data_IF_239947489251
#
_entry.id   IF_239947489251
#
_cell.length_a   1.000
_cell.length_b   1.000
_cell.length_c   1.000
_cell.angle_alpha   90.00
_cell.angle_beta   90.00
_cell.angle_gamma   90.00
#
_symmetry.space_group_name_H-M   'P 1'
#
loop_
_entity.id
_entity.type
_entity.pdbx_description
1 polymer ?
#
# COMPACT_ATOMS: atom_id res chain seq x y z
N UNK A 1 -21.96 -1.97 5.56
CA UNK A 1 -20.39 -2.63 5.25
C UNK A 1 -20.02 -3.61 3.84
N UNK A 2 -20.02 -4.54 4.48
CA UNK A 2 -20.25 -6.22 4.62
C UNK A 2 -20.36 -6.13 2.76
N UNK A 3 -21.97 -5.66 2.76
CA UNK A 3 -22.47 -6.02 0.83
C UNK A 3 -21.67 -4.86 0.34
N UNK A 4 -21.68 -3.84 0.73
CA UNK A 4 -20.71 -2.94 -0.33
C UNK A 4 -19.42 -3.14 -0.75
N UNK A 5 -18.28 -3.53 -0.12
CA UNK A 5 -17.18 -4.07 0.31
C UNK A 5 -17.33 -5.23 -0.66
N UNK A 6 -18.39 -6.21 -0.70
CA UNK A 6 -18.69 -7.68 -1.24
C UNK A 6 -18.77 -7.14 -2.50
N UNK A 7 -19.61 -6.26 -2.85
CA UNK A 7 -19.83 -5.75 -4.29
C UNK A 7 -18.92 -5.51 -5.41
N UNK A 8 -18.31 -4.48 -4.34
CA UNK A 8 -16.96 -3.58 -4.64
C UNK A 8 -15.67 -4.93 -5.57
N UNK A 9 -15.21 -6.25 -4.48
CA UNK A 9 -14.50 -6.47 -4.60
C UNK A 9 -15.32 -7.58 -6.03
N UNK A 10 -16.04 -8.25 -5.96
CA UNK A 10 -16.92 -8.59 -7.22
C UNK A 10 -16.19 -8.13 -8.79
N UNK A 11 -16.47 -7.01 -8.49
CA UNK A 11 -16.63 -6.10 -9.75
C UNK A 11 -15.01 -5.91 -10.30
N UNK A 12 -14.48 -5.77 -8.87
CA UNK A 12 -12.67 -5.56 -8.83
C UNK A 12 -12.01 -7.13 -9.60
N UNK A 13 -13.14 -8.27 -9.45
CA UNK A 13 -12.22 -8.88 -9.75
C UNK A 13 -12.68 -9.82 -11.54
N UNK A 14 -13.79 -8.94 -11.52
CA UNK A 14 -14.61 -8.95 -13.28
C UNK A 14 -13.32 -8.33 -13.90
N UNK A 15 -12.79 -7.17 -13.73
CA UNK A 15 -11.79 -6.19 -14.19
C UNK A 15 -10.42 -6.27 -14.25
N UNK A 16 -10.55 -7.79 -13.37
CA UNK A 16 -9.19 -7.99 -13.16
C UNK A 16 -8.92 -8.66 -14.19
N UNK A 17 -9.63 -10.05 -13.64
CA UNK A 17 -9.69 -11.40 -14.62
C UNK A 17 -9.78 -10.48 -16.28
N UNK A 18 -10.55 -10.01 -16.48
CA UNK A 18 -10.33 -9.48 -18.28
C UNK A 18 -9.58 -8.37 -18.66
N UNK A 19 -8.86 -7.40 -17.68
CA UNK A 19 -7.51 -7.02 -17.60
C UNK A 19 -6.21 -7.77 -18.11
N UNK A 20 -6.24 -9.11 -17.02
CA UNK A 20 -5.04 -9.78 -17.08
C UNK A 20 -5.44 -11.05 -18.18
N UNK A 21 -7.05 -11.39 -18.90
CA UNK A 21 -7.02 -11.88 -20.30
C UNK A 21 -6.33 -11.17 -21.15
N UNK A 22 -6.86 -10.27 -21.09
CA UNK A 22 -6.09 -9.59 -22.55
C UNK A 22 -5.07 -9.10 -22.49
N UNK A 23 -4.50 -8.92 -21.62
CA UNK A 23 -3.44 -8.81 -21.77
C UNK A 23 -1.74 -10.31 -21.90
N UNK A 24 -3.01 -10.83 -21.71
CA UNK A 24 -1.84 -12.70 -22.23
C UNK A 24 -1.00 -12.55 -20.90
N UNK A 25 -1.08 -12.64 -19.18
CA UNK A 25 -0.64 -12.69 -18.48
C UNK A 25 -0.33 -14.13 -18.33
N UNK A 26 1.54 -14.32 -18.77
CA UNK A 26 1.75 -15.98 -18.12
C UNK A 26 2.16 -15.82 -16.77
N UNK A 27 2.28 -15.05 -15.42
CA UNK A 27 2.51 -15.54 -14.43
C UNK A 27 1.93 -13.98 -13.66
N UNK A 28 1.35 -14.64 -12.33
CA UNK A 28 0.34 -13.69 -11.65
C UNK A 28 1.23 -13.65 -10.30
N UNK A 29 1.48 -12.55 -9.40
CA UNK A 29 2.57 -12.51 -8.31
C UNK A 29 1.55 -11.99 -7.68
N UNK A 30 0.76 -12.69 -6.40
CA UNK A 30 -0.29 -11.22 -5.74
C UNK A 30 0.81 -11.22 -4.09
N UNK A 31 0.58 -9.89 -4.26
CA UNK A 31 2.25 -9.92 -3.17
C UNK A 31 1.24 -9.99 -1.53
N UNK A 32 2.35 -9.89 -0.25
CA UNK A 32 2.08 -11.04 0.64
C UNK A 32 1.19 -10.09 1.62
N UNK A 33 1.15 -8.79 1.35
CA UNK A 33 0.10 -7.59 2.42
C UNK A 33 -1.03 -7.77 2.20
N UNK A 34 -1.60 -6.96 0.84
CA UNK A 34 -2.65 -6.29 0.54
C UNK A 34 -3.34 -7.95 -0.32
N UNK A 35 -2.41 -8.04 -1.50
CA UNK A 35 -2.35 -8.91 -2.29
C UNK A 35 -3.16 -10.51 -2.06
N UNK A 36 -2.88 -11.12 -1.06
CA UNK A 36 -2.79 -12.72 -0.86
C UNK A 36 -4.77 -12.32 -0.32
N UNK A 37 -4.95 -11.48 0.26
CA UNK A 37 -6.54 -11.57 0.00
C UNK A 37 -7.48 -11.57 -0.90
N UNK A 38 -6.67 -10.46 -1.72
CA UNK A 38 -7.37 -10.37 -3.21
C UNK A 38 -7.12 -11.93 -3.94
N UNK A 39 -5.98 -12.68 -3.77
CA UNK A 39 -5.69 -13.84 -4.45
C UNK A 39 -6.80 -14.70 -4.36
N UNK A 40 -7.51 -14.52 -2.88
CA UNK A 40 -8.51 -15.87 -1.99
C UNK A 40 -9.83 -15.39 -2.86
N UNK A 41 -10.17 -14.04 -2.74
CA UNK A 41 -11.05 -13.32 -3.66
C UNK A 41 -11.33 -13.89 -4.88
N UNK A 42 -10.62 -13.49 -5.78
CA UNK A 42 -10.08 -13.84 -7.22
C UNK A 42 -10.13 -15.16 -7.74
N UNK A 43 -9.65 -16.69 -6.34
CA UNK A 43 -9.87 -18.10 -6.60
C UNK A 43 -11.05 -17.78 -6.43
N UNK A 44 -12.10 -17.50 -5.87
CA UNK A 44 -13.18 -17.67 -5.71
C UNK A 44 -13.74 -17.63 -6.63
N UNK A 45 -13.68 -16.42 -7.60
CA UNK A 45 -14.95 -16.42 -8.86
C UNK A 45 -13.89 -16.74 -10.00
N UNK A 46 -12.76 -16.35 -9.79
CA UNK A 46 -11.88 -17.33 -11.53
C UNK A 46 -11.06 -18.22 -11.28
N UNK A 47 -11.33 -19.27 -10.20
CA UNK A 47 -10.42 -20.65 -9.85
C UNK A 47 -9.57 -21.20 -11.51
N UNK A 48 -10.62 -21.17 -12.41
CA UNK A 48 -10.15 -22.11 -14.17
C UNK A 48 -9.22 -20.89 -14.11
N UNK A 49 -8.95 -19.77 -14.30
CA UNK A 49 -8.11 -19.31 -15.06
C UNK A 49 -6.89 -19.34 -14.34
N UNK A 50 -6.56 -18.68 -12.67
CA UNK A 50 -5.48 -19.48 -11.63
C UNK A 50 -4.70 -20.70 -11.71
N UNK A 51 -5.68 -21.84 -12.52
CA UNK A 51 -5.14 -23.04 -13.01
C UNK A 51 -4.55 -22.76 -14.22
N UNK A 52 -4.57 -22.09 -14.88
CA UNK A 52 -4.10 -21.83 -16.59
C UNK A 52 -2.96 -21.14 -16.60
N UNK A 53 -2.79 -20.27 -15.83
CA UNK A 53 -1.57 -19.21 -15.52
C UNK A 53 -0.99 -20.04 -14.33
N UNK A 54 0.59 -19.33 -14.54
CA UNK A 54 1.17 -19.22 -13.06
C UNK A 54 1.09 -18.20 -11.85
N UNK A 55 0.74 -18.91 -10.70
CA UNK A 55 0.17 -17.56 -10.16
C UNK A 55 1.06 -18.38 -8.59
N UNK A 56 1.75 -17.54 -8.27
CA UNK A 56 2.35 -17.04 -6.52
C UNK A 56 1.98 -16.21 -5.47
N UNK A 57 2.18 -16.26 -4.61
CA UNK A 57 2.27 -14.91 -3.34
C UNK A 57 3.81 -14.77 -3.94
N UNK A 58 3.99 -13.23 -3.63
CA UNK A 58 5.55 -12.53 -3.40
C UNK A 58 5.43 -12.22 -2.36
N UNK A 59 5.94 -12.49 -1.64
CA UNK A 59 6.04 -12.12 -0.03
C UNK A 59 7.65 -10.98 -0.66
N UNK A 60 7.16 -9.32 -1.03
CA UNK A 60 8.02 -8.20 -0.94
C UNK A 60 7.08 -6.91 -0.48
N UNK A 61 8.27 -6.50 0.77
CA UNK A 61 7.43 -5.71 1.08
C UNK A 61 7.91 -3.62 0.34
N UNK A 62 7.98 -2.99 0.33
CA UNK A 62 8.33 -1.44 -0.21
C UNK A 62 10.08 -1.45 0.27
N UNK A 63 9.83 -1.96 1.98
CA UNK A 63 11.34 -1.85 2.90
C UNK A 63 12.08 -3.24 1.94
N UNK A 64 11.65 -4.29 1.84
CA UNK A 64 12.68 -5.28 1.15
C UNK A 64 13.26 -4.72 0.01
N UNK A 65 12.29 -4.26 -1.20
CA UNK A 65 12.51 -3.92 -2.28
C UNK A 65 13.77 -2.54 -2.21
N UNK A 66 13.16 -1.16 -1.24
CA UNK A 66 14.11 -0.49 -1.41
C UNK A 66 15.68 -0.80 -0.84
N UNK A 67 15.67 -1.43 0.00
CA UNK A 67 17.09 -2.10 0.51
C UNK A 67 17.59 -2.70 -0.50
N UNK A 68 17.47 -4.01 -1.15
CA UNK A 68 17.69 -4.34 -2.13
C UNK A 68 18.04 -3.17 -3.35
N UNK A 69 17.03 -2.16 -3.66
CA UNK A 69 17.79 -1.11 -4.65
C UNK A 69 18.69 0.27 -3.70
N UNK A 70 19.08 -0.26 -2.90
CA UNK A 70 20.01 0.79 -1.97
C UNK A 70 21.48 0.53 -2.39
N UNK A 71 21.32 -0.76 -2.95
CA UNK A 71 22.75 -1.42 -3.54
C UNK A 71 23.25 -1.33 -5.29
N UNK A 72 21.86 -0.94 -6.05
CA UNK A 72 22.21 -0.49 -7.12
C UNK A 72 22.01 0.71 -7.33
N UNK A 73 21.34 1.54 -7.20
CA UNK A 73 20.96 2.91 -7.13
C UNK A 73 20.43 3.22 -5.78
N UNK A 74 21.95 3.96 -4.94
CA UNK A 74 21.67 4.55 -3.70
C UNK A 74 21.26 6.13 -3.64
N UNK A 75 21.44 6.49 -4.66
CA UNK A 75 21.09 8.03 -4.61
C UNK A 75 19.67 8.11 -4.85
N UNK A 76 18.93 7.20 -5.51
CA UNK A 76 17.68 6.93 -5.66
C UNK A 76 17.23 7.00 -4.37
N UNK A 77 17.42 5.88 -3.75
CA UNK A 77 16.90 5.32 -2.52
C UNK A 77 17.32 6.66 -0.77
N UNK A 78 18.39 6.62 -1.31
CA UNK A 78 18.66 8.40 0.07
C UNK A 78 17.96 9.21 -0.64
N UNK A 79 17.01 9.60 -1.57
CA UNK A 79 16.34 10.24 -1.56
C UNK A 79 14.93 10.26 -1.26
N UNK A 80 14.05 9.53 -1.37
CA UNK A 80 12.69 8.12 -1.45
C UNK A 80 12.91 7.91 0.16
N UNK A 81 14.50 7.83 0.99
CA UNK A 81 14.31 7.31 2.48
C UNK A 81 14.50 8.68 3.27
N UNK A 82 15.36 9.82 2.78
CA UNK A 82 15.23 11.41 3.47
C UNK A 82 13.99 11.36 3.10
N UNK A 83 12.82 11.50 2.48
CA UNK A 83 11.61 11.76 2.44
C UNK A 83 10.57 10.93 3.09
N UNK A 84 10.95 9.27 3.12
CA UNK A 84 10.11 8.66 4.46
C UNK A 84 10.22 8.83 5.62
N UNK A 85 11.76 9.38 5.87
CA UNK A 85 12.05 9.30 7.40
C UNK A 85 12.54 11.27 7.85
N UNK A 86 11.76 11.91 7.31
CA UNK A 86 12.03 13.07 7.17
C UNK A 86 11.47 14.00 9.09
N UNK A 87 12.17 14.45 9.61
CA UNK A 87 12.12 14.38 10.66
C UNK A 87 12.39 13.91 11.64
N UNK A 88 13.08 12.63 11.15
CA UNK A 88 13.84 11.63 12.17
C UNK A 88 15.44 11.83 12.18
N UNK A 89 16.03 11.61 13.48
CA UNK A 89 17.49 11.58 13.73
C UNK A 89 17.93 10.20 12.88
N UNK A 90 19.20 10.17 12.05
CA UNK A 90 20.07 9.13 11.24
C UNK A 90 19.86 7.44 12.07
N UNK A 91 20.17 7.62 13.24
CA UNK A 91 20.25 6.67 14.25
C UNK A 91 18.48 6.10 14.46
N UNK A 92 17.64 6.70 14.59
CA UNK A 92 16.21 6.17 14.31
C UNK A 92 15.65 5.72 12.95
N UNK A 93 16.33 6.35 11.73
CA UNK A 93 16.23 5.96 10.53
C UNK A 93 16.98 4.79 10.52
N UNK A 94 17.98 4.39 11.15
CA UNK A 94 18.85 2.89 10.76
C UNK A 94 18.23 2.00 11.99
N UNK A 95 17.79 2.38 12.70
CA UNK A 95 16.66 1.20 13.30
C UNK A 95 15.83 0.62 12.37
N UNK A 96 14.70 1.69 12.42
CA UNK A 96 13.72 0.75 11.22
C UNK A 96 14.49 0.65 9.83
N UNK A 97 15.26 0.58 9.27
CA UNK A 97 15.88 0.28 8.11
C UNK A 97 15.91 -1.37 8.28
N UNK A 98 17.31 -0.97 9.17
CA UNK A 98 17.83 -2.36 9.50
C UNK A 98 17.19 -3.47 10.01
N UNK A 99 16.18 -2.92 10.87
CA UNK A 99 15.15 -4.30 12.22
C UNK A 99 16.03 -4.17 12.82
N UNK A 100 15.20 -4.73 14.14
CA UNK A 100 15.90 -5.00 15.59
C UNK A 100 17.53 -5.96 15.96
N UNK A 101 17.44 -6.92 15.00
CA UNK A 101 18.40 -7.86 15.11
C UNK A 101 19.35 -7.07 14.50
N UNK A 102 19.67 -6.99 13.28
CA UNK A 102 20.74 -6.05 12.44
C UNK A 102 20.96 -5.12 12.72
N UNK A 103 20.05 -4.07 13.40
CA UNK A 103 20.35 -2.82 14.32
C UNK A 103 20.96 -3.26 15.26
N UNK A 104 20.98 -4.41 16.37
CA UNK A 104 21.43 -4.63 17.10
C UNK A 104 23.03 -4.95 16.66
N UNK A 105 23.12 -5.57 15.71
CA UNK A 105 24.86 -5.61 15.36
C UNK A 105 25.22 -4.59 14.91
N UNK A 106 24.87 -3.77 14.02
CA UNK A 106 25.26 -2.31 13.57
C UNK A 106 25.90 -1.67 14.89
N UNK A 107 24.99 -1.82 16.13
CA UNK A 107 25.61 -0.89 17.47
C UNK A 107 26.55 -1.54 17.88
N UNK A 108 26.82 -3.01 17.81
CA UNK A 108 27.45 -3.89 18.79
C UNK A 108 29.31 -3.21 17.76
N UNK A 109 29.26 -3.31 16.73
CA UNK A 109 30.19 -2.57 15.96
C UNK A 109 30.76 -1.15 15.65
N UNK A 110 29.81 -0.39 16.09
CA UNK A 110 30.00 0.93 15.79
C UNK A 110 30.40 1.22 17.32
N UNK A 111 31.31 2.22 17.17
CA UNK A 111 31.74 3.43 18.02
C UNK A 111 30.94 4.28 18.69
N UNK A 112 30.85 4.43 20.01
CA UNK A 112 30.00 5.74 20.85
C UNK A 112 29.92 7.24 20.27
N UNK A 113 31.03 7.39 19.68
CA UNK A 113 30.53 8.80 19.09
C UNK A 113 29.87 8.55 18.07
N UNK A 114 30.44 7.78 16.94
CA UNK A 114 29.70 7.23 15.48
C UNK A 114 28.14 7.73 15.94
N UNK A 115 27.74 6.63 17.08
CA UNK A 115 26.38 6.40 17.59
C UNK A 115 25.92 7.80 18.03
N UNK A 116 26.77 8.56 18.53
CA UNK A 116 26.16 9.74 19.08
C UNK A 116 25.90 10.64 18.17
N UNK A 117 26.82 11.00 16.51
CA UNK A 117 26.20 11.40 15.75
C UNK A 117 25.42 11.46 14.88
N UNK A 118 24.61 10.46 15.45
CA UNK A 118 23.64 9.75 14.40
C UNK A 118 22.44 9.94 15.20
N UNK A 119 22.40 9.66 16.18
CA UNK A 119 21.33 10.45 17.10
C UNK A 119 20.97 12.19 17.09
N UNK A 120 22.14 13.12 17.16
CA UNK A 120 21.96 14.59 16.64
C UNK A 120 22.08 14.45 15.32
N UNK A 121 22.10 14.16 14.11
CA UNK A 121 22.48 14.51 12.82
C UNK A 121 20.80 13.92 12.13
N UNK A 122 20.10 14.85 12.20
CA UNK A 122 19.16 14.58 10.74
C UNK A 122 19.05 14.23 9.72
N UNK A 123 17.56 13.37 9.49
CA UNK A 123 17.46 12.55 7.80
C UNK A 123 17.35 13.74 6.86
N UNK A 124 17.95 14.08 6.33
CA UNK A 124 18.34 14.42 4.89
C UNK A 124 19.06 14.29 3.58
N UNK A 125 18.70 14.69 2.49
CA UNK A 125 18.92 13.36 1.25
C UNK A 125 20.94 13.53 1.53
N UNK A 126 21.69 14.24 1.33
CA UNK A 126 22.92 14.33 2.04
C UNK A 126 23.59 13.26 2.80
N UNK A 127 23.03 13.45 4.08
CA UNK A 127 23.16 12.67 5.29
C UNK A 127 22.78 10.78 5.03
N UNK A 128 21.55 10.67 4.36
CA UNK A 128 21.23 9.31 3.70
C UNK A 128 22.44 8.82 3.13
N UNK A 129 22.25 9.78 2.21
CA UNK A 129 23.75 9.38 1.01
C UNK A 129 24.82 9.06 1.07
N UNK A 130 25.43 10.22 2.08
CA UNK A 130 27.01 9.34 2.91
C UNK A 130 26.83 8.27 3.89
N UNK A 131 25.72 7.90 4.27
CA UNK A 131 25.54 6.28 4.59
C UNK A 131 25.43 5.46 3.97
N UNK A 132 24.93 5.31 2.75
CA UNK A 132 24.50 4.40 1.50
C UNK A 132 25.34 4.46 0.68
N UNK A 133 26.06 5.54 0.35
CA UNK A 133 27.16 5.50 -0.49
C UNK A 133 28.13 4.31 -0.95
N UNK A 134 28.38 3.61 -1.96
CA UNK A 134 29.21 2.35 -2.31
C UNK A 134 30.33 2.68 -2.50
N UNK A 135 30.97 3.98 -2.36
CA UNK A 135 32.15 4.23 -2.51
C UNK A 135 32.81 4.95 -1.03
N UNK A 136 32.57 5.12 -0.77
CA UNK A 136 32.33 5.94 1.31
C UNK A 136 31.71 6.10 2.11
N UNK A 137 30.41 5.05 1.99
CA UNK A 137 29.41 4.39 2.73
C UNK A 137 30.02 3.69 4.15
N UNK A 138 29.01 3.60 4.89
CA UNK A 138 29.40 2.64 6.12
C UNK A 138 29.25 1.31 5.65
N UNK A 139 30.51 0.64 6.19
CA UNK A 139 30.98 -0.61 5.63
C UNK A 139 29.95 -1.54 5.98
N UNK A 140 29.40 -1.27 6.98
CA UNK A 140 28.66 -2.73 7.79
C UNK A 140 27.36 -2.09 7.11
N UNK A 141 26.56 -0.67 6.64
CA UNK A 141 25.24 -0.82 5.26
C UNK A 141 25.86 -1.54 4.01
N UNK A 142 26.76 -1.21 3.57
CA UNK A 142 27.09 -1.33 2.28
C UNK A 142 26.91 -3.02 2.22
N UNK A 143 27.13 -3.64 3.32
CA UNK A 143 27.66 -5.61 3.56
C UNK A 143 26.35 -5.73 3.56
N UNK A 144 25.71 -5.12 4.43
CA UNK A 144 23.98 -5.00 4.21
C UNK A 144 23.50 -5.26 3.44
N UNK A 145 23.27 -4.41 2.85
CA UNK A 145 22.29 -4.05 1.59
C UNK A 145 22.68 -5.11 0.41
N UNK A 146 24.05 -5.02 0.37
CA UNK A 146 24.78 -6.15 -1.12
C UNK A 146 23.92 -7.49 -0.53
N UNK A 147 24.06 -7.97 0.48
CA UNK A 147 23.67 -9.37 1.37
C UNK A 147 22.12 -9.08 0.87
N UNK A 148 21.14 -8.03 1.28
CA UNK A 148 20.04 -7.87 0.71
C UNK A 148 19.19 -7.94 -0.94
N UNK A 149 20.49 -7.25 -1.17
CA UNK A 149 20.22 -7.55 -2.80
C UNK A 149 19.80 -8.93 -3.12
N UNK A 150 21.40 -9.57 -3.08
CA UNK A 150 21.47 -10.81 -3.35
C UNK A 150 20.45 -11.83 -3.36
N UNK A 151 20.00 -11.99 -2.03
CA UNK A 151 18.40 -12.62 -1.33
C UNK A 151 17.40 -12.49 -2.43
N UNK A 152 17.36 -10.82 -2.50
CA UNK A 152 16.43 -10.33 -3.03
C UNK A 152 16.03 -11.22 -4.24
N UNK A 153 17.06 -10.62 -5.37
CA UNK A 153 17.73 -11.44 -6.61
C UNK A 153 17.25 -12.55 -6.76
N UNK A 154 17.69 -13.32 -5.79
CA UNK A 154 17.83 -14.92 -5.37
C UNK A 154 15.95 -15.26 -5.47
N UNK A 155 15.50 -14.61 -4.59
CA UNK A 155 14.30 -14.82 -4.14
C UNK A 155 13.20 -14.96 -5.96
N UNK A 156 13.53 -13.60 -6.07
CA UNK A 156 12.75 -13.00 -7.61
C UNK A 156 12.75 -13.53 -8.48
N UNK A 157 13.85 -14.77 -8.48
CA UNK A 157 14.20 -15.76 -9.86
C UNK A 157 13.76 -16.61 -9.23
N UNK A 158 13.15 -17.20 -7.74
CA UNK A 158 12.61 -18.40 -7.92
C UNK A 158 10.97 -18.27 -8.10
N UNK A 159 10.46 -17.40 -8.43
CA UNK A 159 9.16 -16.68 -8.29
C UNK A 159 8.95 -16.68 -9.83
N UNK A 160 9.74 -16.33 -11.05
CA UNK A 160 9.99 -15.22 -12.31
C UNK A 160 10.60 -15.80 -13.31
N UNK A 161 9.96 -16.24 -14.67
CA UNK A 161 11.06 -16.21 -15.74
C UNK A 161 10.96 -15.08 -16.68
N UNK A 162 12.03 -14.76 -16.87
CA UNK A 162 12.60 -13.52 -17.38
C UNK A 162 11.96 -13.36 -18.59
N UNK A 163 11.42 -14.37 -19.45
CA UNK A 163 10.31 -14.26 -20.37
C UNK A 163 8.70 -13.94 -20.05
N UNK A 164 8.43 -14.07 -18.89
CA UNK A 164 7.37 -14.22 -18.38
C UNK A 164 6.68 -12.05 -18.53
N UNK A 165 5.62 -12.33 -18.88
CA UNK A 165 4.51 -11.17 -18.88
C UNK A 165 3.71 -11.26 -17.15
N UNK A 166 4.39 -10.62 -16.26
CA UNK A 166 4.26 -10.61 -14.92
C UNK A 166 3.44 -9.62 -14.80
N UNK A 167 1.99 -10.35 -14.15
CA UNK A 167 1.04 -9.11 -12.89
C UNK A 167 1.27 -9.18 -11.79
N UNK A 168 1.91 -8.02 -10.97
CA UNK A 168 1.69 -7.67 -10.07
C UNK A 168 0.51 -7.49 -9.67
N UNK A 169 -0.28 -8.12 -8.31
CA UNK A 169 -1.53 -7.63 -7.58
C UNK A 169 -1.19 -7.32 -6.32
N UNK A 170 -1.96 -6.08 -6.16
CA UNK A 170 -2.57 -5.65 -4.81
C UNK A 170 -3.25 -4.44 -4.46
N UNK A 171 -3.33 -4.09 -3.58
CA UNK A 171 -4.29 -2.74 -2.55
C UNK A 171 -3.65 -1.40 -2.77
N UNK A 172 -1.95 -1.54 -3.22
CA UNK A 172 -1.36 -0.44 -3.28
C UNK A 172 -2.12 0.75 -4.14
N UNK A 173 -1.50 1.97 -4.53
CA UNK A 173 -1.82 3.17 -5.37
C UNK A 173 -0.70 4.00 -5.68
N UNK A 174 0.38 3.65 -5.63
CA UNK A 174 1.42 5.18 -6.27
C UNK A 174 2.20 4.22 -7.17
N UNK A 175 2.59 3.12 -6.91
CA UNK A 175 3.49 2.09 -7.70
C UNK A 175 4.97 2.03 -7.35
N UNK A 176 5.34 2.61 -5.99
CA UNK A 176 6.50 3.13 -5.76
C UNK A 176 7.07 1.25 -5.45
N UNK A 177 6.54 0.32 -5.23
CA UNK A 177 7.54 -0.88 -5.15
C UNK A 177 7.42 -1.56 -6.71
N UNK A 178 6.78 -0.97 -7.74
CA UNK A 178 7.18 -1.29 -9.13
C UNK A 178 8.01 -0.38 -10.09
N UNK A 179 8.54 0.77 -8.96
CA UNK A 179 9.96 1.73 -9.54
C UNK A 179 10.69 1.05 -8.85
N UNK A 180 10.68 0.66 -7.65
CA UNK A 180 12.26 -0.42 -7.43
C UNK A 180 12.47 -1.34 -8.65
N UNK A 181 11.18 -1.87 -8.39
CA UNK A 181 11.28 -3.47 -9.27
C UNK A 181 11.73 -2.99 -10.38
N UNK A 182 11.43 -2.65 -11.01
CA UNK A 182 11.96 -2.28 -12.34
C UNK A 182 13.28 -1.16 -12.62
N UNK A 183 13.77 -0.76 -11.24
CA UNK A 183 15.48 -0.11 -11.41
C UNK A 183 16.00 -1.94 -11.00
N UNK A 184 15.56 -2.65 -10.19
CA UNK A 184 16.27 -3.93 -9.95
C UNK A 184 15.99 -4.99 -11.37
N UNK A 185 15.10 -5.04 -11.94
CA UNK A 185 14.95 -5.84 -13.21
C UNK A 185 14.49 -5.25 -14.15
N UNK A 186 15.55 -3.98 -14.63
CA UNK A 186 14.80 -3.25 -15.61
C UNK A 186 14.49 -4.21 -17.48
N UNK A 187 15.30 -4.94 -17.50
CA UNK A 187 14.53 -6.30 -18.68
C UNK A 187 13.14 -7.04 -18.37
N UNK A 188 12.53 -7.37 -17.04
CA UNK A 188 11.62 -8.02 -17.11
C UNK A 188 10.35 -7.66 -17.43
N UNK A 189 9.36 -7.37 -18.10
CA UNK A 189 7.89 -7.44 -18.13
C UNK A 189 6.88 -7.26 -17.52
N UNK A 190 7.52 -6.00 -16.41
CA UNK A 190 6.17 -6.32 -15.35
C UNK A 190 5.55 -4.99 -15.49
N UNK A 191 4.21 -5.63 -15.29
CA UNK A 191 3.33 -4.57 -14.48
C UNK A 191 2.17 -4.86 -13.64
N UNK A 192 1.94 -3.68 -12.90
CA UNK A 192 0.80 -4.05 -11.62
C UNK A 192 -0.12 -3.38 -11.76
N UNK A 193 -1.28 -4.26 -11.33
CA UNK A 193 -2.74 -4.10 -11.26
C UNK A 193 -2.97 -3.60 -9.84
N UNK A 194 -3.35 -2.75 -9.64
CA UNK A 194 -3.65 -2.20 -8.54
C UNK A 194 -5.33 -2.00 -8.37
N UNK A 195 -5.78 -2.27 -6.83
CA UNK A 195 -7.57 -1.60 -6.99
C UNK A 195 -7.36 -0.31 -7.62
N UNK A 196 -6.70 0.64 -7.32
CA UNK A 196 -6.66 2.20 -8.15
C UNK A 196 -5.45 2.56 -7.92
N UNK A 197 -5.48 3.34 -9.04
CA UNK A 197 -3.71 3.87 -9.78
C UNK A 197 -4.08 5.96 -8.94
N UNK A 198 -2.92 6.61 -8.56
CA UNK A 198 -2.81 7.86 -8.14
C UNK A 198 -1.92 8.11 -7.42
N UNK A 199 -1.68 9.30 -8.17
CA UNK A 199 -0.34 10.51 -7.63
C UNK A 199 -0.64 10.83 -6.43
N UNK A 200 -1.86 11.29 -5.83
CA UNK A 200 -2.37 12.09 -4.94
C UNK A 200 -2.12 13.30 -4.90
N UNK A 201 -2.08 14.06 -6.71
CA UNK A 201 -1.56 14.63 -7.32
C UNK A 201 0.06 15.30 -6.94
N UNK A 202 0.78 14.38 -6.96
CA UNK A 202 2.15 13.94 -7.42
C UNK A 202 2.69 14.48 -8.79
N UNK A 203 3.70 14.49 -9.50
CA UNK A 203 3.81 14.48 -10.97
C UNK A 203 3.71 12.62 -10.98
N UNK A 204 3.70 12.53 -12.65
CA UNK A 204 3.46 11.32 -12.92
C UNK A 204 5.26 11.56 -13.54
N UNK A 205 5.39 9.92 -13.28
CA UNK A 205 7.00 9.21 -13.40
C UNK A 205 7.01 8.20 -14.55
N UNK A 206 8.13 7.94 -15.33
CA UNK A 206 7.74 7.24 -16.62
C UNK A 206 7.42 5.37 -15.81
N UNK A 207 7.65 5.68 -14.81
CA UNK A 207 7.37 4.07 -14.55
C UNK A 207 5.67 3.71 -14.11
N UNK A 208 4.74 4.87 -14.38
CA UNK A 208 3.38 4.67 -13.90
C UNK A 208 2.81 3.88 -14.99
N UNK A 209 3.56 4.33 -16.11
CA UNK A 209 3.20 3.35 -17.36
C UNK A 209 3.01 1.73 -17.32
N UNK A 210 3.91 1.19 -16.10
CA UNK A 210 4.04 -0.30 -15.81
C UNK A 210 2.22 -0.22 -14.65
N UNK A 211 2.22 0.74 -13.91
CA UNK A 211 1.34 0.66 -13.23
C UNK A 211 -0.43 1.02 -13.62
N UNK A 212 -0.63 0.18 -13.23
CA UNK A 212 -2.99 0.49 -13.52
C UNK A 212 -3.36 0.13 -12.60
N UNK A 213 -4.61 0.97 -12.54
CA UNK A 213 -5.76 1.36 -11.69
C UNK A 213 -6.96 0.37 -12.01
N UNK A 214 -7.25 -0.94 -11.51
CA UNK A 214 -8.26 -1.38 -12.22
C UNK A 214 -9.78 -0.60 -11.95
N UNK A 215 -10.38 -0.18 -10.54
CA UNK A 215 -11.33 0.07 -10.69
C UNK A 215 -11.59 1.68 -11.25
N UNK A 216 -9.73 2.19 -11.29
CA UNK A 216 -9.79 3.99 -11.52
C UNK A 216 -8.28 4.00 -11.91
N UNK A 217 -8.09 4.48 -12.97
CA UNK A 217 -6.21 4.64 -13.35
C UNK A 217 -6.77 6.64 -13.43
N UNK A 218 -6.34 7.09 -12.17
CA UNK A 218 -6.50 8.96 -11.89
C UNK A 218 -5.56 9.19 -11.34
N UNK A 219 -4.56 10.85 -12.19
CA UNK A 219 -3.29 11.07 -11.38
C UNK A 219 -3.98 12.24 -9.94
N UNK A 220 -5.05 12.41 -10.08
CA UNK A 220 -5.99 13.65 -9.40
C UNK A 220 -7.61 12.44 -8.90
N UNK A 221 -8.01 12.93 -8.08
CA UNK A 221 -9.22 12.84 -7.21
C UNK A 221 -9.94 13.29 -7.92
N UNK A 222 -10.64 13.03 -9.32
CA UNK A 222 -11.96 12.93 -10.20
C UNK A 222 -13.09 12.54 -9.60
N UNK A 223 -14.03 13.18 -8.64
CA UNK A 223 -15.16 12.47 -7.60
C UNK A 223 -16.40 12.44 -7.95
N UNK A 224 -16.04 13.37 -9.73
CA UNK A 224 -17.53 12.78 -10.46
C UNK A 224 -17.25 11.19 -11.68
N UNK A 225 -15.72 11.24 -11.62
CA UNK A 225 -15.71 10.04 -12.36
C UNK A 225 -15.75 8.50 -11.61
N UNK A 226 -16.67 8.23 -11.91
CA UNK A 226 -16.50 6.43 -11.27
C UNK A 226 -16.20 6.14 -10.35
N UNK A 227 -15.41 5.13 -9.89
CA UNK A 227 -15.00 4.72 -8.69
C UNK A 227 -13.63 5.55 -7.70
N UNK A 228 -13.13 6.76 -8.45
CA UNK A 228 -12.19 7.62 -7.73
C UNK A 228 -12.77 7.74 -6.64
N UNK A 229 -13.95 7.88 -6.30
CA UNK A 229 -13.87 8.40 -4.91
C UNK A 229 -13.47 7.37 -3.53
N UNK A 230 -12.98 5.97 -4.02
CA UNK A 230 -12.79 5.22 -3.23
C UNK A 230 -11.22 5.27 -2.78
N UNK A 231 -10.30 6.44 -3.26
CA UNK A 231 -9.16 7.12 -2.80
C UNK A 231 -9.51 7.40 -1.46
N UNK A 232 -10.46 7.96 -1.19
CA UNK A 232 -10.81 8.85 0.20
C UNK A 232 -10.86 7.51 1.12
N UNK A 233 -11.24 6.73 1.28
CA UNK A 233 -10.77 5.30 2.06
C UNK A 233 -10.26 4.17 1.75
N UNK A 234 -9.25 4.26 0.50
CA UNK A 234 -8.24 3.11 0.39
C UNK A 234 -7.83 2.84 1.76
N UNK A 235 -7.34 3.23 2.99
CA UNK A 235 -6.91 2.62 3.81
C UNK A 235 -7.85 1.31 4.66
N UNK A 236 -9.21 1.19 4.39
CA UNK A 236 -10.44 0.44 5.03
C UNK A 236 -9.95 -0.82 3.64
N UNK A 237 -10.05 -0.60 2.50
CA UNK A 237 -9.46 -1.62 1.28
C UNK A 237 -7.77 -2.40 1.91
N UNK A 238 -7.31 -1.31 2.00
CA UNK A 238 -5.66 -1.72 2.34
C UNK A 238 -6.17 -3.00 3.74
N UNK A 239 -6.89 -2.35 4.46
CA UNK A 239 -7.33 -2.88 6.06
C UNK A 239 -7.93 -4.34 6.05
N UNK A 240 -8.81 -4.19 4.88
CA UNK A 240 -9.68 -5.27 4.76
C UNK A 240 -8.46 -6.53 4.07
N UNK A 241 -7.97 -5.94 3.54
CA UNK A 241 -7.33 -7.18 2.40
C UNK A 241 -5.73 -7.42 2.95
N UNK A 242 -5.46 -6.84 3.81
CA UNK A 242 -3.75 -7.28 5.04
C UNK A 242 -4.08 -8.02 5.92
N UNK A 243 -3.96 -9.68 5.52
CA UNK A 243 -3.82 -10.15 6.82
C UNK A 243 -3.10 -9.37 8.04
N UNK A 244 -3.04 -10.39 9.27
CA UNK A 244 -2.38 -9.91 10.60
C UNK A 244 -0.95 -10.72 10.62
N UNK A 245 -0.52 -10.48 9.63
CA UNK A 245 1.16 -10.74 8.95
C UNK A 245 2.44 -10.05 9.23
N UNK A 246 3.50 -9.89 9.59
CA UNK A 246 4.57 -8.51 9.46
C UNK A 246 4.89 -8.88 8.14
N UNK A 247 5.55 -7.65 7.81
CA UNK A 247 5.99 -7.01 6.24
C UNK A 247 6.90 -7.39 6.44
N UNK A 248 7.25 -8.43 4.99
CA UNK A 248 8.63 -8.80 4.34
C UNK A 248 10.11 -7.67 4.24
N UNK A 249 10.10 -7.95 5.56
CA UNK A 249 11.53 -6.53 5.30
C UNK A 249 12.76 -7.03 4.89
N UNK A 250 13.22 -8.06 5.19
CA UNK A 250 14.32 -9.25 4.80
C UNK A 250 13.99 -10.49 4.14
N UNK A 251 15.00 -10.77 3.79
CA UNK A 251 15.19 -12.20 3.54
C UNK A 251 16.40 -13.37 4.45
N UNK A 252 16.41 -14.16 4.34
CA UNK A 252 17.12 -15.19 4.69
C UNK A 252 17.38 -16.46 3.64
N UNK A 253 18.43 -17.10 3.71
CA UNK A 253 18.78 -18.42 3.26
C UNK A 253 18.71 -19.60 4.55
N UNK A 254 17.54 -20.26 4.26
CA UNK A 254 17.39 -21.68 5.33
C UNK A 254 17.20 -22.74 4.54
N UNK A 255 18.34 -23.93 4.20
CA UNK A 255 18.27 -25.45 3.84
C UNK A 255 18.54 -24.87 2.59
N UNK A 256 19.58 -24.20 1.76
CA UNK A 256 19.18 -23.46 0.96
C UNK A 256 18.55 -22.75 -0.29
N UNK A 257 17.11 -22.83 0.24
CA UNK A 257 16.29 -22.07 -0.32
C UNK A 257 16.10 -20.53 0.70
N UNK A 258 15.85 -20.16 -0.55
CA UNK A 258 15.55 -18.10 0.26
C UNK A 258 14.11 -17.87 0.42
N UNK A 259 13.86 -17.67 1.67
CA UNK A 259 12.77 -17.00 2.14
C UNK A 259 12.64 -15.87 3.04
N UNK A 260 11.04 -15.20 3.12
CA UNK A 260 11.16 -14.12 3.76
C UNK A 260 11.49 -14.12 5.49
N UNK A 261 12.08 -13.44 5.74
CA UNK A 261 12.85 -13.15 7.50
C UNK A 261 10.92 -13.31 7.99
N UNK A 262 9.74 -12.92 7.75
CA UNK A 262 8.83 -13.19 8.32
C UNK A 262 8.11 -14.22 8.43
N UNK A 263 8.79 -15.31 7.24
CA UNK A 263 8.16 -16.50 7.28
C UNK A 263 6.98 -16.13 6.03
N UNK A 264 6.35 -17.71 5.96
CA UNK A 264 4.78 -17.42 5.16
C UNK A 264 3.65 -17.26 5.56
N UNK A 265 2.63 -16.60 4.94
CA UNK A 265 1.40 -17.04 5.88
C UNK A 265 0.46 -18.13 5.39
N UNK A 266 -0.19 -18.31 6.55
CA UNK A 266 -0.91 -19.82 6.53
C UNK A 266 -1.98 -19.31 5.64
N UNK A 267 -2.84 -20.67 5.23
CA UNK A 267 -3.73 -20.04 4.22
C UNK A 267 -5.38 -20.22 5.27
N UNK A 268 -5.18 -20.43 6.59
CA UNK A 268 -6.16 -20.28 7.27
C UNK A 268 -5.96 -18.57 7.91
N UNK A 269 -4.64 -17.94 7.88
CA UNK A 269 -4.01 -16.60 8.47
C UNK A 269 -4.89 -15.90 6.84
N UNK A 270 -5.33 -16.16 5.60
CA UNK A 270 -5.44 -15.18 4.88
C UNK A 270 -7.09 -15.13 5.26
N UNK A 271 -7.58 -15.66 5.54
CA UNK A 271 -9.08 -15.73 5.36
C UNK A 271 -9.41 -14.63 7.09
N UNK A 272 -8.56 -15.40 8.15
CA UNK A 272 -8.56 -14.50 9.41
C UNK A 272 -10.15 -15.13 10.05
N UNK A 273 -9.79 -14.88 11.11
CA UNK A 273 -11.23 -15.13 11.85
C UNK A 273 -13.11 -14.94 11.33
N UNK A 274 -13.51 -16.12 11.53
CA UNK A 274 -15.02 -16.00 11.07
C UNK A 274 -15.85 -14.51 11.64
N UNK A 275 -14.98 -13.78 12.63
CA UNK A 275 -15.87 -12.70 13.17
C UNK A 275 -14.96 -11.32 12.41
N UNK A 276 -13.92 -11.56 11.58
CA UNK A 276 -13.55 -10.58 10.90
C UNK A 276 -14.12 -9.91 9.87
N UNK A 277 -14.31 -8.89 9.82
CA UNK A 277 -14.30 -7.81 8.47
C UNK A 277 -14.44 -8.44 7.19
N UNK A 278 -12.66 -8.75 7.07
CA UNK A 278 -12.75 -9.62 5.60
C UNK A 278 -13.52 -10.82 5.40
N UNK A 279 -13.63 -12.01 6.50
CA UNK A 279 -13.98 -13.04 5.89
C UNK A 279 -15.77 -13.09 5.72
N UNK A 280 -16.64 -11.72 6.11
CA UNK A 280 -18.01 -11.50 6.51
C UNK A 280 -17.87 -10.96 4.86
N UNK A 281 -17.23 -10.50 4.43
CA UNK A 281 -17.11 -9.63 3.30
C UNK A 281 -16.75 -10.84 2.16
N UNK A 282 -16.03 -11.44 2.39
CA UNK A 282 -15.62 -12.78 1.52
C UNK A 282 -16.76 -13.79 1.21
N UNK A 283 -17.48 -14.04 2.38
CA UNK A 283 -18.54 -14.88 1.96
C UNK A 283 -19.51 -14.23 1.41
N UNK A 284 -19.79 -13.06 1.45
CA UNK A 284 -21.07 -12.31 0.69
C UNK A 284 -20.78 -12.53 -0.42
N UNK A 285 -19.62 -12.15 -1.47
CA UNK A 285 -19.39 -11.79 -2.31
C UNK A 285 -20.36 -12.78 -3.39
N UNK A 286 -20.57 -13.85 -3.30
CA UNK A 286 -21.27 -14.85 -3.88
C UNK A 286 -22.77 -15.10 -3.84
N UNK A 287 -23.33 -13.87 -2.77
CA UNK A 287 -24.76 -13.67 -2.08
C UNK A 287 -25.19 -12.28 -3.10
N UNK A 288 -24.05 -11.96 -3.51
CA UNK A 288 -24.28 -10.26 -4.11
C UNK A 288 -25.24 -10.35 -5.16
N UNK A 289 -26.59 -9.94 -5.30
CA UNK A 289 -27.25 -9.56 -6.44
C UNK A 289 -26.52 -8.75 -7.37
N UNK A 290 -26.71 -8.94 -8.57
CA UNK A 290 -26.20 -7.78 -9.63
C UNK A 290 -27.27 -6.56 -10.24
N UNK A 291 -28.26 -6.68 -9.86
CA UNK A 291 -29.36 -6.22 -9.89
C UNK A 291 -29.62 -4.77 -8.84
N UNK A 292 -29.19 -4.86 -7.96
CA UNK A 292 -29.00 -4.04 -6.59
C UNK A 292 -27.60 -3.63 -6.65
N UNK A 293 -26.87 -3.55 -7.91
CA UNK A 293 -25.72 -3.05 -8.05
C UNK A 293 -25.64 -1.51 -7.94
N UNK A 294 -26.34 -0.81 -8.38
CA UNK A 294 -26.26 0.94 -8.40
C UNK A 294 -26.35 1.31 -7.13
N UNK A 295 -27.32 0.77 -6.34
CA UNK A 295 -27.57 0.63 -4.75
C UNK A 295 -26.48 0.28 -4.18
N UNK A 296 -25.72 -0.81 -4.40
CA UNK A 296 -24.33 -0.74 -2.91
C UNK A 296 -23.32 0.27 -3.45
N UNK A 297 -22.89 0.36 -4.72
CA UNK A 297 -22.39 1.57 -4.93
C UNK A 297 -22.93 2.98 -4.48
N UNK A 298 -24.06 2.89 -4.75
CA UNK A 298 -24.53 4.71 -3.81
C UNK A 298 -24.46 4.50 -2.55
N UNK A 299 -24.63 3.70 -1.92
CA UNK A 299 -24.26 3.61 -0.17
C UNK A 299 -22.61 3.46 -0.20
N UNK A 300 -21.88 2.95 -0.24
CA UNK A 300 -21.02 3.06 -0.65
C UNK A 300 -20.07 4.60 -1.02
N UNK A 301 -20.51 4.91 -2.09
CA UNK A 301 -19.74 6.18 -2.42
C UNK A 301 -20.47 7.29 -0.37
N UNK A 302 -21.75 6.99 -0.73
CA UNK A 302 -22.42 8.26 0.35
C UNK A 302 -21.36 7.88 1.82
N UNK A 303 -21.52 6.59 2.19
CA UNK A 303 -20.24 5.88 3.37
C UNK A 303 -19.01 7.21 3.45
N UNK A 304 -18.18 6.47 2.25
CA UNK A 304 -16.91 7.76 2.05
C UNK A 304 -16.97 8.53 1.87
N UNK A 305 -17.99 9.40 1.19
CA UNK A 305 -18.24 10.85 1.18
C UNK A 305 -18.73 11.62 2.09
N UNK A 306 -19.73 10.92 2.78
CA UNK A 306 -19.85 11.90 3.60
C UNK A 306 -20.94 10.97 4.76
N UNK A 307 -20.32 9.80 5.76
CA UNK A 307 -20.98 8.79 6.58
C UNK A 307 -21.99 9.67 7.53
N UNK A 308 -22.79 8.82 7.89
CA UNK A 308 -23.10 9.36 9.36
C UNK A 308 -22.74 8.58 10.31
N UNK A 309 -22.59 9.18 11.55
CA UNK A 309 -22.33 9.03 13.15
C UNK A 309 -22.65 7.29 13.10
N UNK A 310 -23.54 7.16 12.78
CA UNK A 310 -23.62 5.16 13.15
C UNK A 310 -22.81 4.27 12.27
N UNK A 311 -22.32 5.02 10.75
CA UNK A 311 -21.57 4.03 10.03
C UNK A 311 -19.28 4.93 10.90
N UNK A 312 -19.63 5.60 11.20
CA UNK A 312 -18.31 6.05 11.50
C UNK A 312 -17.84 4.65 13.07
N UNK A 313 -18.55 4.38 13.81
CA UNK A 313 -18.49 3.57 15.01
C UNK A 313 -17.69 2.27 14.81
N UNK A 314 -18.24 1.84 12.71
CA UNK A 314 -17.24 0.76 12.54
C UNK A 314 -15.93 0.96 11.90
N UNK A 315 -15.29 2.61 12.45
CA UNK A 315 -14.17 3.13 11.71
C UNK A 315 -12.91 3.29 13.04
N UNK A 316 -13.64 3.48 14.08
CA UNK A 316 -12.98 4.44 15.13
C UNK A 316 -12.17 3.17 15.85
N UNK A 317 -12.12 1.89 15.59
CA UNK A 317 -10.91 1.12 16.51
C UNK A 317 -10.01 0.55 15.22
N UNK A 318 -10.63 1.19 14.07
CA UNK A 318 -9.08 0.38 13.40
C UNK A 318 -7.77 1.66 13.14
N UNK A 319 -7.09 1.21 13.32
CA UNK A 319 -5.80 1.88 13.03
C UNK A 319 -4.97 0.84 12.23
N UNK A 320 -3.90 1.94 11.46
CA UNK A 320 -3.06 0.86 10.73
C UNK A 320 -1.48 1.41 11.37
N UNK A 321 -0.47 0.10 11.02
CA UNK A 321 0.89 0.29 11.10
C UNK A 321 1.61 1.45 10.43
N UNK A 322 2.26 2.48 10.34
CA UNK A 322 2.91 3.02 10.01
C UNK A 322 4.13 2.24 8.78
N UNK A 323 3.91 2.50 7.71
CA UNK A 323 4.98 1.89 6.70
C UNK A 323 6.56 2.24 6.87
N UNK A 324 7.20 1.29 6.72
CA UNK A 324 8.97 1.19 6.48
C UNK A 324 9.39 0.96 7.78
N UNK A 325 8.82 -0.22 8.59
CA UNK A 325 9.35 -0.70 10.02
C UNK A 325 9.52 0.74 11.12
N UNK A 326 8.60 1.05 10.85
CA UNK A 326 8.03 2.36 12.03
C UNK A 326 6.60 1.61 13.42
N UNK A 327 7.29 1.44 14.50
CA UNK A 327 6.05 0.99 15.08
C UNK A 327 5.44 2.17 15.96
N UNK A 328 4.53 2.48 14.50
CA UNK A 328 3.65 3.96 14.95
C UNK A 328 2.86 3.65 14.41
N UNK A 329 1.51 3.64 15.16
CA UNK A 329 0.28 3.15 15.23
C UNK A 329 -1.05 4.16 14.46
N UNK A 330 -1.64 4.48 13.28
CA UNK A 330 -1.88 5.62 12.85
C UNK A 330 -3.46 5.50 13.20
N UNK A 331 -3.95 5.89 13.87
CA UNK A 331 -5.44 5.65 13.90
C UNK A 331 -6.43 6.15 12.70
N UNK A 332 -7.32 5.72 11.99
CA UNK A 332 -8.36 6.01 11.07
C UNK A 332 -8.57 7.72 10.93
N UNK A 333 -9.12 7.90 12.30
CA UNK A 333 -10.14 8.59 13.11
C UNK A 333 -9.59 8.58 14.25
N UNK A 334 -9.60 10.39 14.50
CA UNK A 334 -9.20 10.38 16.28
C UNK A 334 -10.08 10.88 16.45
N UNK A 335 -9.60 11.06 18.05
CA UNK A 335 -10.62 11.07 18.91
C UNK A 335 -10.91 12.83 19.36
N UNK A 336 -12.49 13.22 19.71
CA UNK A 336 -12.69 14.58 19.13
C UNK A 336 -11.69 15.40 20.21
N UNK A 337 -11.77 16.50 19.70
CA UNK A 337 -11.38 17.68 20.59
C UNK A 337 -12.55 18.68 20.25
N UNK A 338 -12.00 19.55 21.75
CA UNK A 338 -13.17 20.71 22.17
C UNK A 338 -13.24 21.77 21.46
N UNK A 339 -11.63 22.18 20.93
CA UNK A 339 -11.16 23.57 20.84
C UNK A 339 -10.96 23.26 19.44
N UNK A 340 -11.39 24.84 18.31
CA UNK A 340 -11.71 24.75 16.55
C UNK A 340 -9.89 24.56 16.35
N UNK A 341 -8.49 24.58 17.03
CA UNK A 341 -7.50 24.61 16.53
C UNK A 341 -7.44 22.80 16.93
N UNK A 342 -7.68 22.57 17.43
CA UNK A 342 -7.48 20.57 17.76
C UNK A 342 -8.37 20.15 16.78
N UNK A 343 -9.76 20.35 16.13
CA UNK A 343 -10.57 19.83 15.24
C UNK A 343 -9.65 20.30 14.24
N UNK A 344 -8.89 20.89 13.95
CA UNK A 344 -8.16 21.03 12.59
C UNK A 344 -7.27 20.43 12.41
N UNK A 345 -6.50 20.28 13.23
CA UNK A 345 -4.99 19.60 13.62
C UNK A 345 -5.93 17.90 13.28
N UNK A 346 -6.75 17.46 14.15
CA UNK A 346 -7.25 16.23 13.70
C UNK A 346 -8.14 15.97 12.43
N UNK A 347 -8.90 17.08 11.79
CA UNK A 347 -9.03 16.48 10.37
C UNK A 347 -7.63 16.73 9.80
N UNK A 348 -6.70 17.32 10.08
CA UNK A 348 -4.93 17.30 8.62
C UNK A 348 -4.81 15.81 9.25
N UNK A 349 -4.49 15.65 10.19
CA UNK A 349 -3.59 14.14 10.49
C UNK A 349 -4.47 13.01 10.36
N UNK A 350 -5.43 12.87 10.32
CA UNK A 350 -6.67 11.61 10.42
C UNK A 350 -6.34 11.27 9.27
N UNK A 351 -6.61 9.68 9.27
CA UNK A 351 -6.10 9.12 7.43
C UNK A 351 -7.37 9.30 6.73
N UNK A 352 -8.45 9.37 7.39
CA UNK A 352 -10.20 9.93 6.82
C UNK A 352 -10.79 11.46 6.88
N UNK A 353 -10.37 12.20 6.35
CA UNK A 353 -10.37 13.57 6.52
C UNK A 353 -12.16 13.74 6.78
N UNK A 354 -13.06 12.91 5.59
CA UNK A 354 -14.29 12.88 5.94
C UNK A 354 -15.05 12.63 6.97
N UNK A 355 -14.74 11.46 7.47
CA UNK A 355 -14.61 10.63 8.72
C UNK A 355 -14.85 11.97 9.71
N UNK A 356 -13.24 12.28 10.15
CA UNK A 356 -13.14 13.37 10.92
C UNK A 356 -13.70 14.32 10.87
N UNK A 357 -13.99 14.94 9.97
CA UNK A 357 -15.01 16.07 9.78
C UNK A 357 -16.76 15.80 10.26
N UNK A 358 -17.33 14.82 9.93
CA UNK A 358 -18.46 14.11 10.76
C UNK A 358 -18.15 14.08 12.00
N UNK A 359 -17.11 13.25 12.93
CA UNK A 359 -16.49 13.00 13.99
C UNK A 359 -16.46 14.24 14.84
N UNK A 360 -15.87 15.53 14.37
CA UNK A 360 -15.83 16.47 15.13
C UNK A 360 -17.03 17.66 15.12
N UNK A 361 -17.50 17.78 13.78
CA UNK A 361 -18.51 18.62 13.85
C UNK A 361 -20.61 18.08 13.43
N UNK A 362 -19.98 16.80 13.34
CA UNK A 362 -21.45 16.14 13.54
C UNK A 362 -22.14 16.65 12.14
N UNK A 363 -24.13 16.74 12.60
CA UNK A 363 -24.27 17.17 11.32
C UNK A 363 -23.99 18.48 10.65
N UNK A 364 -23.71 19.67 10.96
CA UNK A 364 -23.01 20.19 10.16
C UNK A 364 -21.77 19.53 9.61
N UNK A 365 -20.91 19.00 9.70
CA UNK A 365 -19.86 18.24 9.11
C UNK A 365 -20.29 17.69 8.39
N UNK A 366 -21.46 17.17 7.98
CA UNK A 366 -22.00 16.43 7.11
C UNK A 366 -22.65 17.03 5.72
N UNK A 367 -23.25 18.37 6.68
CA UNK A 367 -23.72 18.95 5.40
C UNK A 367 -22.79 19.90 4.70
N UNK A 368 -22.03 20.08 5.20
CA UNK A 368 -20.62 20.76 4.77
C UNK A 368 -19.99 19.67 3.69
N UNK A 369 -19.50 18.68 3.78
CA UNK A 369 -19.79 17.84 2.98
C UNK A 369 -20.41 17.39 1.50
N UNK A 370 -21.35 17.52 2.09
CA UNK A 370 -22.58 17.39 1.00
C UNK A 370 -23.04 18.21 -0.13
N UNK A 371 -22.36 19.54 0.57
CA UNK A 371 -22.38 20.65 -0.08
C UNK A 371 -21.59 21.23 -0.60
N UNK A 372 -20.31 20.60 -0.19
CA UNK A 372 -18.60 21.05 -0.98
C UNK A 372 -18.86 19.94 -1.91
N UNK A 373 -19.37 18.74 -2.01
CA UNK A 373 -19.29 17.78 -3.10
C UNK A 373 -19.87 18.25 -4.83
N UNK A 374 -21.46 18.63 -4.00
CA UNK A 374 -22.27 19.14 -5.20
C UNK A 374 -21.94 20.35 -5.69
N UNK A 375 -21.43 21.45 -4.78
CA UNK A 375 -20.45 22.43 -5.70
C UNK A 375 -19.49 22.32 -6.08
N UNK A 376 -18.18 21.41 -5.93
CA UNK A 376 -17.56 20.90 -7.02
C UNK A 376 -17.54 19.91 -8.28
N UNK A 377 -18.83 19.28 -7.94
CA UNK A 377 -19.97 18.52 -9.30
C UNK A 377 -20.40 19.80 -10.15
N UNK A 378 -21.25 20.60 -9.70
CA UNK A 378 -21.28 22.05 -10.87
C UNK A 378 -20.49 22.58 -11.33
N UNK A 379 -19.03 23.31 -10.84
CA UNK A 379 -18.07 23.82 -11.38
C UNK A 379 -17.30 22.73 -12.30
N UNK A 380 -17.37 21.52 -11.81
CA UNK A 380 -16.73 20.39 -12.90
C UNK A 380 -17.50 20.68 -14.20
N UNK A 381 -19.00 20.23 -14.51
CA UNK A 381 -20.00 20.51 -15.19
C UNK A 381 -20.16 22.16 -15.97
N UNK A 382 -19.93 22.94 -15.47
CA UNK A 382 -19.75 23.97 -16.07
C UNK A 382 -18.90 24.24 -17.01
N UNK A 383 -17.29 23.88 -16.73
CA UNK A 383 -15.81 23.78 -17.14
C UNK A 383 -16.33 22.89 -18.21
N UNK A 384 -16.45 21.92 -18.35
CA UNK A 384 -16.67 20.79 -19.57
C UNK A 384 -17.40 21.36 -20.82
N UNK A 385 -18.90 22.04 -20.11
CA UNK A 385 -19.34 23.09 -21.23
C UNK A 385 -18.90 23.78 -22.20
N UNK A 386 -17.73 24.58 -21.09
CA UNK A 386 -16.91 26.10 -21.91
C UNK A 386 -15.94 24.99 -22.70
N UNK A 387 -14.84 23.86 -22.29
CA UNK A 387 -14.05 23.29 -23.15
C UNK A 387 -14.98 23.12 -24.25
#
# INVERSE_FOLDING_TARGET
>A
MIEQYAYLFKIYNSFLYATLKSKNIDNILFLARGGIRLRAVFSKTHSDYLLSVKSNVCYTSRLAAIKACSYVAPDITSYDLAKEYYGMSLYSMLQCFLGSHSFGEYKACTSTDKLERLHNTQVCYSSVNDLLSIEDGDLFLREYVFNQYNLFFSYWKQLVDKKDKIALVDTGWSGSIVFYLKVLFPNYNINAFFVGKSTYGGPEFNFHKFVHGIMFDSYQENISQGFSYIIENRHIIEMLCEPEHPSTETYIKVEGLITPECGFIDDSNVLGDISSIFYQVYNKIDDIDDELSTLYLGKLRKQILWPSKNELFNYLSISRSADFGKDLKVNMILDKEINLKGKYINIKRSLWKQGQIVQEFGMLGRFYLRFKYNLKKRIFAVINIIL
#
